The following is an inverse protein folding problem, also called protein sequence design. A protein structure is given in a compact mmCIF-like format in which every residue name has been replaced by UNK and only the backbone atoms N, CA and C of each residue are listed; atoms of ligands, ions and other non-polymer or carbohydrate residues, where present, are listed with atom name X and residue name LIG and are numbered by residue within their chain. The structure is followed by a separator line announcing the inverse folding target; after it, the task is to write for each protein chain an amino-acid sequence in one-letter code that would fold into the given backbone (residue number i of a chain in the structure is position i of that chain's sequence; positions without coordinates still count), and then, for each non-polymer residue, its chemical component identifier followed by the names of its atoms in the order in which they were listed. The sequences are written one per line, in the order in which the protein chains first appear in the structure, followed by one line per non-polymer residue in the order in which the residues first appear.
data_IF_824452713949
#
_entry.id   IF_824452713949
#
_cell.length_a   1.000
_cell.length_b   1.000
_cell.length_c   1.000
_cell.angle_alpha   90.00
_cell.angle_beta   90.00
_cell.angle_gamma   90.00
#
_symmetry.space_group_name_H-M   'P 1'
#
loop_
_entity.id
_entity.type
_entity.pdbx_description
1 polymer ?
#
# COMPACT_ATOMS: atom_id res chain seq x y z
N UNK A 1 -28.64 4.50 -7.40
CA UNK A 1 -28.38 3.16 -7.84
C UNK A 1 -27.49 3.18 -6.80
N UNK A 2 -27.57 2.00 -6.26
CA UNK A 2 -26.51 2.31 -4.86
C UNK A 2 -25.86 0.40 -5.41
N UNK A 3 -24.18 0.71 -5.43
CA UNK A 3 -23.74 -0.46 -6.62
C UNK A 3 -23.51 -0.87 -4.92
N UNK A 4 -23.65 -2.98 -4.84
CA UNK A 4 -23.98 -3.18 -3.63
C UNK A 4 -23.11 -4.49 -4.21
N UNK A 5 -21.93 -4.56 -3.64
CA UNK A 5 -21.04 -6.23 -4.41
C UNK A 5 -21.00 -6.56 -5.70
N UNK A 6 -21.61 -5.65 -6.73
CA UNK A 6 -21.73 -5.98 -7.74
C UNK A 6 -23.30 -6.98 -8.28
N UNK A 7 -23.66 -7.12 -7.07
CA UNK A 7 -24.86 -7.66 -6.81
C UNK A 7 -26.24 -6.79 -6.82
N UNK A 8 -27.27 -6.45 -8.02
CA UNK A 8 -28.18 -5.58 -7.69
C UNK A 8 -28.96 -6.30 -6.89
N UNK A 9 -29.40 -5.70 -5.32
CA UNK A 9 -30.56 -5.80 -4.53
C UNK A 9 -29.84 -6.92 -3.27
N UNK A 10 -28.31 -6.90 -3.43
CA UNK A 10 -28.07 -8.36 -2.67
C UNK A 10 -27.77 -7.80 -1.27
N UNK A 11 -27.82 -8.90 -0.10
CA UNK A 11 -27.60 -8.22 1.28
C UNK A 11 -25.94 -7.48 1.45
N UNK A 12 -26.01 -6.66 2.44
CA UNK A 12 -25.20 -5.63 2.32
C UNK A 12 -23.93 -6.97 3.06
N UNK A 13 -22.91 -7.55 1.94
CA UNK A 13 -21.83 -8.25 2.61
C UNK A 13 -20.61 -7.13 3.00
N UNK A 14 -19.16 -7.75 2.76
CA UNK A 14 -18.20 -7.20 3.05
C UNK A 14 -17.43 -6.94 1.59
N UNK A 15 -17.85 -6.00 0.79
CA UNK A 15 -17.74 -5.34 -0.42
C UNK A 15 -15.87 -5.04 -0.65
N UNK A 16 -15.04 -5.75 0.03
CA UNK A 16 -13.95 -5.74 -0.13
C UNK A 16 -13.19 -6.57 -1.08
N UNK A 17 -12.65 -5.77 -2.05
CA UNK A 17 -11.42 -6.48 -3.06
C UNK A 17 -10.47 -7.90 -2.24
N UNK A 18 -10.53 -7.77 -0.84
CA UNK A 18 -10.15 -8.63 -0.21
C UNK A 18 -10.92 -10.44 0.02
N UNK A 19 -11.81 -10.35 -0.59
CA UNK A 19 -12.58 -12.16 -0.44
C UNK A 19 -11.98 -12.73 -1.76
N UNK A 20 -11.25 -13.73 -1.67
CA UNK A 20 -11.24 -14.33 -2.58
C UNK A 20 -12.51 -15.96 -2.22
N UNK A 21 -13.37 -15.76 -3.19
CA UNK A 21 -13.75 -16.53 -2.81
C UNK A 21 -14.43 -17.46 -4.19
N UNK A 22 -14.06 -18.70 -3.70
CA UNK A 22 -14.12 -19.84 -4.79
C UNK A 22 -15.57 -20.23 -5.40
N UNK A 23 -16.51 -19.79 -5.03
CA UNK A 23 -18.22 -20.06 -5.67
C UNK A 23 -18.48 -18.57 -6.31
N UNK A 24 -17.28 -17.36 -5.99
CA UNK A 24 -17.45 -16.32 -6.93
C UNK A 24 -16.28 -16.28 -7.85
N UNK A 25 -16.06 -16.37 -8.74
CA UNK A 25 -14.29 -16.52 -9.71
C UNK A 25 -14.21 -15.14 -10.24
N UNK A 26 -14.61 -13.95 -9.86
CA UNK A 26 -14.59 -12.51 -10.16
C UNK A 26 -14.35 -11.89 -8.82
N UNK A 27 -14.32 -12.41 -7.68
CA UNK A 27 -13.25 -11.97 -6.67
C UNK A 27 -11.70 -12.27 -6.31
N UNK A 28 -10.76 -11.48 -6.59
CA UNK A 28 -9.34 -11.41 -6.57
C UNK A 28 -9.08 -11.06 -5.24
N UNK A 29 -8.19 -11.46 -4.84
CA UNK A 29 -7.69 -10.75 -3.54
C UNK A 29 -6.67 -9.68 -3.57
N UNK A 30 -6.59 -8.68 -2.80
CA UNK A 30 -6.53 -7.35 -3.13
C UNK A 30 -4.97 -7.66 -3.37
N UNK A 31 -3.86 -8.00 -2.77
CA UNK A 31 -2.69 -8.34 -3.60
C UNK A 31 -2.68 -8.54 -5.11
N UNK A 32 -3.23 -9.83 -5.62
CA UNK A 32 -3.43 -9.59 -6.55
C UNK A 32 -3.59 -8.77 -7.67
N UNK A 33 -4.46 -7.47 -7.22
CA UNK A 33 -4.93 -7.02 -8.02
C UNK A 33 -3.89 -5.39 -7.89
N UNK A 34 -4.00 -5.19 -6.69
CA UNK A 34 -3.10 -4.22 -6.22
C UNK A 34 -1.56 -4.17 -5.96
N UNK A 35 -1.18 -5.59 -5.88
CA UNK A 35 -0.02 -5.66 -5.00
C UNK A 35 0.63 -5.54 -4.09
N UNK A 36 -0.32 -5.10 -3.22
CA UNK A 36 -0.22 -5.03 -1.99
C UNK A 36 -1.56 -5.41 -0.85
N UNK A 37 -1.55 -6.03 -0.13
CA UNK A 37 -2.80 -5.83 1.16
C UNK A 37 -2.72 -5.87 2.54
N UNK A 38 -3.84 -5.02 3.25
CA UNK A 38 -3.42 -4.92 4.43
C UNK A 38 -2.76 -5.44 5.45
N UNK A 39 -1.72 -5.24 5.90
CA UNK A 39 -1.06 -5.92 7.04
C UNK A 39 -0.95 -5.14 8.08
N UNK A 40 -1.43 -3.71 8.72
CA UNK A 40 -1.83 -3.71 9.90
C UNK A 40 -2.36 -2.10 10.24
N UNK A 41 -3.58 -2.04 10.92
CA UNK A 41 -3.96 -1.15 11.59
C UNK A 41 -3.59 -0.44 12.81
N UNK A 42 -3.82 0.84 12.76
CA UNK A 42 -3.41 1.42 13.99
C UNK A 42 -1.87 1.25 14.84
N UNK A 43 -1.06 1.40 13.29
CA UNK A 43 0.60 1.15 12.64
C UNK A 43 0.93 2.58 13.51
N UNK A 44 2.26 2.33 13.84
CA UNK A 44 2.93 3.77 14.52
C UNK A 44 3.43 4.37 13.11
N UNK A 45 3.48 5.54 12.80
CA UNK A 45 4.12 6.07 11.81
C UNK A 45 5.75 6.43 11.51
N UNK A 46 5.62 5.84 10.44
CA UNK A 46 7.15 5.76 10.26
C UNK A 46 7.35 6.66 8.31
N UNK A 47 8.82 6.96 8.19
CA UNK A 47 8.83 7.42 6.94
C UNK A 47 9.28 5.98 5.90
N UNK A 48 9.10 6.39 4.68
CA UNK A 48 9.14 5.14 3.69
C UNK A 48 11.02 5.71 3.39
N UNK A 49 11.72 4.36 3.61
CA UNK A 49 12.67 3.82 3.17
C UNK A 49 12.94 3.64 1.43
N UNK A 50 13.69 4.78 0.52
CA UNK A 50 13.59 4.15 -0.61
C UNK A 50 14.53 2.76 -0.70
N UNK A 51 14.07 1.85 -1.92
CA UNK A 51 14.61 1.05 -2.43
C UNK A 51 15.37 0.63 -3.60
N UNK A 52 14.61 1.68 -4.60
CA UNK A 52 14.81 1.60 -5.93
C UNK A 52 14.70 2.48 -6.33
N UNK A 53 15.51 3.72 -5.55
CA UNK A 53 16.10 5.07 -6.53
C UNK A 53 16.21 5.41 -7.57
N UNK A 54 16.64 4.32 -8.83
CA UNK A 54 16.88 4.15 -10.02
C UNK A 54 15.77 4.21 -10.89
N UNK A 55 14.21 3.94 -10.67
CA UNK A 55 12.96 3.79 -11.03
C UNK A 55 12.63 5.40 -11.61
N UNK A 56 11.82 5.07 -12.57
CA UNK A 56 11.77 6.07 -13.23
C UNK A 56 10.93 7.37 -12.47
N UNK A 57 9.82 6.66 -11.32
CA UNK A 57 8.87 7.39 -10.64
C UNK A 57 9.73 8.47 -10.12
N UNK A 58 11.22 8.00 -9.15
CA UNK A 58 12.11 9.09 -8.29
C UNK A 58 12.68 9.84 -9.15
N UNK A 59 12.73 9.95 -10.35
CA UNK A 59 13.31 10.86 -11.32
C UNK A 59 13.32 12.14 -10.67
N UNK A 60 13.68 13.22 -10.76
CA UNK A 60 14.13 14.81 -10.37
C UNK A 60 13.61 14.52 -8.50
N UNK A 61 13.80 13.88 -8.26
CA UNK A 61 13.01 13.89 -6.49
C UNK A 61 14.92 13.88 -5.89
N UNK A 62 15.78 13.35 -6.40
CA UNK A 62 17.32 13.61 -6.25
C UNK A 62 17.41 12.52 -4.84
N UNK A 63 16.82 11.58 -4.64
CA UNK A 63 16.62 10.40 -3.45
C UNK A 63 17.82 9.63 -4.16
N UNK A 64 18.71 8.76 -3.01
CA UNK A 64 19.49 7.70 -3.56
C UNK A 64 18.73 5.83 -2.39
N UNK A 65 19.74 5.45 -2.71
CA UNK A 65 19.25 4.35 -1.82
C UNK A 65 19.11 4.67 -0.31
N UNK A 66 18.14 3.66 0.63
CA UNK A 66 18.39 4.10 1.94
C UNK A 66 18.15 5.67 2.27
N UNK A 67 17.31 6.27 1.09
CA UNK A 67 16.81 7.66 1.99
C UNK A 67 15.66 7.63 2.24
N UNK A 68 15.27 8.10 3.22
CA UNK A 68 13.68 8.11 3.69
C UNK A 68 13.16 9.14 3.19
N UNK A 69 11.78 9.39 2.84
CA UNK A 69 10.71 10.20 2.88
C UNK A 69 9.44 10.21 3.26
N UNK A 70 8.55 10.86 3.71
CA UNK A 70 7.27 11.38 4.00
C UNK A 70 7.61 11.00 5.49
N UNK A 71 8.88 11.70 6.31
CA UNK A 71 8.92 11.64 8.00
C UNK A 71 7.91 12.85 8.64
N UNK A 72 7.15 13.61 7.97
CA UNK A 72 6.56 14.61 8.81
C UNK A 72 5.42 14.36 7.39
N UNK A 73 4.36 15.33 8.25
CA UNK A 73 2.87 15.25 7.37
C UNK A 73 1.58 16.09 8.11
N UNK A 74 0.42 16.28 7.67
CA UNK A 74 -0.93 16.45 8.41
C UNK A 74 -1.43 15.87 9.31
N UNK A 75 -1.17 14.63 9.26
CA UNK A 75 -1.67 13.87 10.12
C UNK A 75 -1.24 13.70 11.48
N UNK A 76 -1.24 15.06 12.01
CA UNK A 76 -0.82 14.90 13.20
C UNK A 76 -1.73 15.04 14.39
N UNK A 77 -1.46 14.32 15.68
CA UNK A 77 -2.69 13.96 17.22
C UNK A 77 -1.91 13.26 18.20
N UNK A 78 -0.85 13.00 18.61
CA UNK A 78 -0.15 12.70 19.16
C UNK A 78 -0.14 11.10 19.52
N UNK A 79 0.96 10.75 20.08
CA UNK A 79 1.62 8.94 19.98
C UNK A 79 1.85 9.01 18.85
N UNK A 80 1.49 7.57 18.57
CA UNK A 80 1.76 6.49 17.34
C UNK A 80 1.20 7.64 15.41
N UNK A 81 0.82 8.98 16.26
CA UNK A 81 0.19 10.14 15.11
C UNK A 81 1.30 11.07 14.73
N UNK A 82 2.10 10.92 14.27
CA UNK A 82 3.48 11.63 14.26
C UNK A 82 3.48 12.34 12.93
N UNK A 83 2.60 12.64 12.27
CA UNK A 83 2.64 12.83 10.86
C UNK A 83 3.18 11.93 9.65
N UNK A 84 4.00 11.24 10.01
CA UNK A 84 4.65 10.15 9.08
C UNK A 84 4.07 9.41 8.23
N UNK A 85 4.54 9.63 7.18
CA UNK A 85 3.68 9.25 5.45
C UNK A 85 3.15 7.03 5.60
N UNK A 86 4.08 6.30 6.49
CA UNK A 86 3.14 5.44 6.73
C UNK A 86 2.60 4.97 8.15
N UNK A 87 1.45 5.10 8.16
CA UNK A 87 1.08 4.98 9.58
C UNK A 87 -1.01 4.51 9.69
N UNK A 88 -1.23 4.35 10.42
CA UNK A 88 -2.69 4.20 11.27
C UNK A 88 -2.73 2.84 10.16
N UNK A 89 -3.68 2.82 8.73
CA UNK A 89 -3.24 1.57 8.45
C UNK A 89 -2.65 1.65 7.21
N UNK A 90 -1.96 0.25 6.87
CA UNK A 90 -0.35 0.10 5.96
C UNK A 90 -1.01 -1.61 5.40
N UNK A 91 -0.25 -1.07 4.13
CA UNK A 91 -0.45 -2.44 3.25
C UNK A 91 0.89 -3.25 2.89
N UNK A 92 0.63 -4.15 2.65
CA UNK A 92 2.63 -4.92 1.89
C UNK A 92 1.60 -5.61 1.24
N UNK A 93 3.02 -6.05 0.28
CA UNK A 93 3.02 -7.20 -0.75
C UNK A 93 3.61 -8.86 -0.29
N UNK A 94 4.29 -8.43 1.36
CA UNK A 94 4.74 -9.93 2.11
C UNK A 94 4.57 -10.08 2.65
N UNK A 95 3.67 -9.32 3.74
CA UNK A 95 3.78 -9.27 5.15
C UNK A 95 2.86 -10.26 5.55
N UNK A 96 3.00 -11.09 6.49
CA UNK A 96 1.97 -12.06 7.18
C UNK A 96 0.56 -11.87 7.13
N UNK A 97 -0.02 -10.61 7.68
CA UNK A 97 -1.27 -10.23 7.75
C UNK A 97 -1.71 -10.08 6.45
N UNK A 98 -1.23 -9.18 5.31
CA UNK A 98 -1.16 -9.13 3.73
C UNK A 98 -2.06 -10.58 3.43
N UNK A 99 -1.70 -11.74 3.68
CA UNK A 99 -2.93 -12.99 3.35
C UNK A 99 -3.74 -13.30 3.92
N UNK A 100 -4.12 -12.32 4.62
CA UNK A 100 -5.40 -12.70 5.93
C UNK A 100 -6.80 -11.80 5.22
N UNK A 101 -7.67 -11.54 5.65
CA UNK A 101 -8.88 -11.18 5.53
C UNK A 101 -8.95 -10.11 6.61
N UNK A 102 -8.27 -9.05 6.61
CA UNK A 102 -8.03 -7.61 7.40
C UNK A 102 -7.20 -7.63 8.51
N UNK A 103 -7.15 -6.37 8.98
CA UNK A 103 -6.97 -6.33 10.22
C UNK A 103 -6.70 -7.14 11.85
N UNK A 104 -7.61 -7.67 11.91
CA UNK A 104 -7.90 -8.71 13.02
C UNK A 104 -7.50 -9.77 12.61
N UNK A 105 -6.13 -10.24 13.42
CA UNK A 105 -5.54 -11.60 12.81
C UNK A 105 -6.31 -12.50 13.57
N UNK A 106 -6.97 -12.82 14.87
CA UNK A 106 -6.87 -13.92 15.75
C UNK A 106 -7.25 -15.68 15.20
N UNK A 107 -8.44 -15.52 14.07
CA UNK A 107 -9.02 -16.15 13.40
C UNK A 107 -9.19 -16.33 12.00
N UNK A 108 -8.65 -15.74 11.31
CA UNK A 108 -8.61 -15.25 9.66
C UNK A 108 -8.04 -16.66 9.11
N UNK A 109 -8.36 -16.74 7.96
CA UNK A 109 -7.65 -18.05 7.46
C UNK A 109 -6.52 -17.12 6.14
N UNK A 110 -5.37 -17.67 5.89
CA UNK A 110 -4.36 -17.26 4.93
C UNK A 110 -5.05 -17.27 3.94
N UNK A 111 -5.15 -16.80 2.75
CA UNK A 111 -5.99 -16.95 1.35
C UNK A 111 -4.77 -16.68 0.63
N UNK A 112 -4.62 -17.88 0.27
CA UNK A 112 -3.36 -18.09 -0.92
C UNK A 112 -4.20 -16.76 -2.34
N UNK A 113 -2.93 -16.44 -2.43
CA UNK A 113 -2.43 -14.47 -3.20
C UNK A 113 -1.74 -14.53 -3.86
N UNK A 114 -2.08 -14.45 -5.07
CA UNK A 114 -0.19 -14.21 -6.41
C UNK A 114 -0.32 -12.92 -6.30
N UNK A 115 1.32 -12.39 -6.69
CA UNK A 115 1.63 -11.16 -6.90
C UNK A 115 1.17 -10.57 -8.55
N UNK A 116 0.74 -9.68 -8.53
CA UNK A 116 1.10 -9.42 -10.28
C UNK A 116 2.88 -9.47 -10.63
N UNK A 117 2.62 -9.90 -12.12
CA UNK A 117 4.17 -10.06 -12.47
C UNK A 117 4.60 -9.00 -12.45
N UNK A 118 6.08 -8.88 -12.54
CA UNK A 118 6.88 -8.00 -11.64
C UNK A 118 6.94 -6.57 -11.48
N UNK A 119 6.06 -7.02 -9.84
CA UNK A 119 5.76 -6.45 -9.17
C UNK A 119 7.33 -5.78 -8.61
N UNK A 120 7.12 -4.38 -7.77
CA UNK A 120 8.37 -3.47 -7.78
C UNK A 120 8.07 -3.05 -6.39
N UNK A 121 8.75 -3.37 -5.37
CA UNK A 121 9.02 -2.82 -4.28
C UNK A 121 9.94 -1.67 -3.95
N UNK A 122 9.52 -0.46 -4.17
CA UNK A 122 9.81 1.04 -4.61
C UNK A 122 10.35 1.54 -3.47
N UNK A 123 9.66 1.47 -2.44
CA UNK A 123 10.23 2.09 -0.53
C UNK A 123 9.14 1.15 -0.10
N UNK A 124 9.76 1.37 1.47
CA UNK A 124 9.20 0.28 2.38
C UNK A 124 9.43 0.90 3.56
N UNK A 125 8.47 1.33 4.54
CA UNK A 125 8.38 1.42 6.10
C UNK A 125 8.77 0.71 7.19
N UNK A 126 10.08 0.20 7.74
CA UNK A 126 10.85 -0.22 8.28
C UNK A 126 10.62 0.41 9.57
N UNK A 127 10.39 0.02 11.21
CA UNK A 127 11.08 0.57 11.80
C UNK A 127 12.35 0.74 12.50
N UNK A 128 12.96 -0.27 11.50
CA UNK A 128 14.53 -0.53 12.12
C UNK A 128 15.15 -1.77 12.28
N UNK A 129 15.56 -2.94 11.89
CA UNK A 129 16.28 -3.81 12.69
C UNK A 129 15.69 -5.34 11.58
N UNK A 130 16.58 -6.25 11.78
CA UNK A 130 16.61 -7.47 11.00
C UNK A 130 15.48 -8.15 11.93
N UNK A 131 14.43 -7.96 11.62
CA UNK A 131 13.43 -9.17 12.00
C UNK A 131 12.05 -7.41 12.38
N UNK A 132 12.37 -6.14 11.96
CA UNK A 132 10.72 -5.29 12.18
C UNK A 132 10.11 -5.68 11.33
N UNK A 133 8.74 -5.65 12.01
CA UNK A 133 7.43 -5.60 10.66
C UNK A 133 7.45 -4.78 9.92
N UNK A 134 7.33 -5.42 8.78
CA UNK A 134 7.24 -4.08 7.30
C UNK A 134 5.63 -3.56 7.94
N UNK A 135 5.85 -2.14 7.90
CA UNK A 135 4.56 -1.64 7.72
C UNK A 135 3.97 -0.94 6.56
N UNK A 136 4.23 -0.14 5.88
CA UNK A 136 3.79 0.36 4.65
C UNK A 136 4.63 -0.17 3.49
N UNK A 137 4.29 -0.96 2.21
CA UNK A 137 5.27 -0.47 0.92
C UNK A 137 4.38 0.52 -0.07
N UNK A 138 5.52 1.08 -0.65
CA UNK A 138 4.99 1.42 -1.61
C UNK A 138 5.44 0.51 -3.19
N UNK A 139 4.54 0.67 -3.76
CA UNK A 139 4.96 -0.92 -4.90
C UNK A 139 3.92 -0.32 -6.43
N UNK A 140 4.76 -0.87 -7.47
CA UNK A 140 4.75 -0.57 -9.11
C UNK A 140 4.76 -1.64 -9.81
N UNK A 141 3.71 -1.86 -10.80
CA UNK A 141 4.06 -2.85 -11.64
C UNK A 141 2.98 -2.55 -13.13
N UNK A 142 3.97 -2.76 -14.17
CA UNK A 142 3.06 -2.44 -15.06
C UNK A 142 2.09 -3.28 -15.85
N UNK A 143 1.09 -2.95 -15.89
CA UNK A 143 -0.01 -4.10 -16.17
C UNK A 143 -0.48 -4.74 -17.76
N UNK A 144 -0.25 -5.79 -17.93
CA UNK A 144 -0.14 -6.72 -19.13
C UNK A 144 -1.57 -5.43 -20.36
N UNK A 145 -3.14 -5.33 -19.69
CA UNK A 145 -3.70 -4.35 -20.14
C UNK A 145 -3.05 -3.00 -20.94
N UNK A 146 -1.83 -2.70 -20.87
CA UNK A 146 -1.29 -1.32 -21.50
C UNK A 146 -1.23 0.02 -20.22
N UNK A 147 -1.83 -0.37 -18.65
CA UNK A 147 -1.53 0.43 -17.61
C UNK A 147 -0.17 0.13 -16.95
N UNK A 148 -0.26 0.73 -15.76
CA UNK A 148 -0.22 0.50 -14.72
C UNK A 148 -0.59 0.45 -13.52
N UNK A 149 0.16 -0.27 -12.02
CA UNK A 149 -0.56 0.16 -10.98
C UNK A 149 0.49 0.89 -10.13
N UNK A 150 0.02 1.87 -8.97
CA UNK A 150 0.95 2.44 -8.31
C UNK A 150 -0.17 2.04 -6.54
N UNK A 151 0.84 1.79 -6.11
CA UNK A 151 0.74 1.67 -4.45
C UNK A 151 1.06 2.60 -3.79
N UNK A 152 0.70 3.06 -2.48
CA UNK A 152 1.15 4.23 -1.64
C UNK A 152 1.44 3.26 -0.28
N UNK A 153 0.52 2.30 -0.42
CA UNK A 153 0.27 1.12 1.07
C UNK A 153 -0.39 1.99 2.44
N UNK A 154 -0.07 2.93 2.50
CA UNK A 154 -0.75 3.73 4.18
C UNK A 154 -1.63 4.78 3.36
N UNK A 155 -2.79 4.97 4.53
CA UNK A 155 -3.40 5.72 4.39
C UNK A 155 -3.21 7.48 4.77
N UNK A 156 -1.91 7.88 5.63
CA UNK A 156 -1.71 8.56 6.14
C UNK A 156 -0.51 9.37 4.90
N UNK A 157 -0.33 8.82 4.29
CA UNK A 157 0.53 8.91 2.45
C UNK A 157 -0.13 10.33 2.29
N UNK A 158 -0.94 10.48 2.43
CA UNK A 158 -1.81 11.87 1.84
C UNK A 158 -1.69 13.17 2.67
N UNK A 159 -1.50 12.88 4.04
CA UNK A 159 -0.74 13.83 4.75
C UNK A 159 0.14 14.51 4.81
N UNK A 160 0.88 13.65 4.44
CA UNK A 160 2.52 13.55 3.73
C UNK A 160 3.21 14.67 2.87
N UNK A 161 2.12 14.19 1.61
CA UNK A 161 2.63 14.38 0.39
C UNK A 161 1.83 15.97 -0.18
N UNK A 162 1.40 16.24 1.21
CA UNK A 162 0.52 18.20 1.11
C UNK A 162 2.29 19.16 1.86
N UNK A 163 2.85 18.27 2.13
CA UNK A 163 4.09 18.88 2.83
C UNK A 163 5.77 18.29 2.32
N UNK A 164 5.95 17.22 1.81
CA UNK A 164 6.67 16.29 1.34
C UNK A 164 7.34 17.01 -0.16
N UNK A 165 7.83 17.43 -0.46
CA UNK A 165 8.50 17.85 -2.02
C UNK A 165 8.96 16.33 -2.63
N UNK A 166 9.39 15.27 -2.22
CA UNK A 166 9.90 13.98 -2.69
C UNK A 166 9.17 12.98 -2.90
N UNK A 167 7.80 13.18 -1.67
CA UNK A 167 6.34 12.54 -2.44
C UNK A 167 5.73 13.27 -3.09
N UNK A 168 5.50 14.84 -3.06
CA UNK A 168 5.08 15.75 -4.67
C UNK A 168 5.24 15.57 -5.93
N UNK A 169 7.04 15.43 -5.95
CA UNK A 169 7.45 14.93 -7.49
C UNK A 169 7.04 13.38 -7.27
N UNK A 170 7.43 12.25 -6.81
CA UNK A 170 6.76 11.11 -7.08
C UNK A 170 5.30 11.18 -7.79
N UNK A 171 4.63 11.53 -6.64
CA UNK A 171 3.63 11.76 -7.47
C UNK A 171 3.13 12.04 -8.82
N UNK A 172 3.89 13.25 -9.01
CA UNK A 172 4.01 14.31 -10.30
C UNK A 172 4.38 13.06 -10.79
N UNK A 173 5.36 12.89 -11.56
CA UNK A 173 5.90 11.45 -12.04
C UNK A 173 5.14 10.32 -12.23
N UNK A 174 4.29 9.63 -11.47
CA UNK A 174 3.21 8.91 -11.28
C UNK A 174 2.23 9.28 -12.32
N UNK A 175 1.63 10.48 -12.20
CA UNK A 175 0.61 11.27 -13.13
C UNK A 175 1.44 11.77 -14.24
N UNK A 176 2.84 11.29 -14.93
CA UNK A 176 2.90 11.96 -15.83
C UNK A 176 3.78 10.33 -16.90
N UNK A 177 3.49 9.73 -15.96
CA UNK A 177 4.05 8.35 -16.17
C UNK A 177 3.53 7.34 -17.60
N UNK A 178 3.83 7.44 -19.06
CA UNK A 178 3.01 7.03 -19.97
C UNK A 178 3.98 5.48 -20.13
#
# INVERSE_FOLDING_TARGET
MMFLDGDENGPRGPAMIRVADETRPHRIHERTLLGVSTEMCGATGYPFTVLLPEHPLFAGTGVVDGSEIGAAGLNTGGGKYNGAASAWEVDTSDGPRSRSLGCNYENCPVIQSGLPAGLQVLARANPGGTGGETRGEITFYRHPGGGFVFSAGSITFGGSLVIDPQLQQLMRNVMSLD
#
